data_IF_555639286006
#
_entry.id   IF_555639286006
#
_cell.length_a   1.000
_cell.length_b   1.000
_cell.length_c   1.000
_cell.angle_alpha   90.00
_cell.angle_beta   90.00
_cell.angle_gamma   90.00
#
_symmetry.space_group_name_H-M   'P 1'
#
loop_
_entity.id
_entity.type
_entity.pdbx_description
1 polymer ?
#
# COMPACT_ATOMS: atom_id res chain seq x y z
N UNK A 1 -1.88 20.49 8.25
CA UNK A 1 -1.18 21.40 7.24
C UNK A 1 -1.71 22.44 6.98
N UNK A 2 -2.88 22.78 6.51
CA UNK A 2 -3.31 23.90 6.15
C UNK A 2 -3.26 25.30 6.99
N UNK A 3 -3.77 24.59 8.38
CA UNK A 3 -3.76 25.05 9.76
C UNK A 3 -2.16 25.66 10.18
N UNK A 4 -1.09 25.30 9.76
CA UNK A 4 0.12 25.69 10.13
C UNK A 4 0.97 26.79 9.36
N UNK A 5 0.19 26.76 8.10
CA UNK A 5 0.47 27.58 6.86
C UNK A 5 -0.35 28.81 6.63
N UNK A 6 -1.37 28.90 7.34
CA UNK A 6 -2.62 29.76 7.00
C UNK A 6 -1.86 30.78 6.39
N UNK A 7 -2.40 31.28 5.46
CA UNK A 7 -2.02 32.71 4.14
C UNK A 7 -1.19 32.01 3.58
N UNK A 8 -0.10 31.15 3.40
CA UNK A 8 0.98 31.18 2.64
C UNK A 8 0.26 30.06 1.40
N UNK A 9 -0.25 28.96 1.57
CA UNK A 9 -1.03 27.78 1.01
C UNK A 9 -2.52 28.20 0.73
N UNK A 10 -2.85 28.27 -0.55
CA UNK A 10 -4.38 28.56 -1.17
C UNK A 10 -4.72 27.04 -2.06
N UNK A 11 -5.77 27.04 -1.68
CA UNK A 11 -6.54 26.10 -2.58
C UNK A 11 -7.42 26.36 -3.67
N UNK A 12 -7.33 25.35 -4.66
CA UNK A 12 -8.23 26.23 -5.87
C UNK A 12 -9.41 25.10 -5.69
N UNK A 13 -10.11 25.29 -5.17
CA UNK A 13 -11.62 24.82 -5.55
C UNK A 13 -12.77 24.93 -6.45
N UNK A 14 -12.77 26.36 -6.64
CA UNK A 14 -13.72 26.74 -7.49
C UNK A 14 -13.70 26.84 -8.80
N UNK A 15 -12.53 27.31 -9.52
CA UNK A 15 -12.35 27.33 -11.11
C UNK A 15 -11.16 27.84 -11.54
N UNK A 16 -10.94 27.34 -12.74
CA UNK A 16 -9.47 27.75 -13.47
C UNK A 16 -9.30 29.18 -13.43
N UNK A 17 -9.91 29.86 -13.52
CA UNK A 17 -9.79 31.75 -13.22
C UNK A 17 -9.12 32.23 -12.04
N UNK A 18 -9.98 31.11 -10.86
CA UNK A 18 -9.41 31.63 -9.51
C UNK A 18 -7.38 30.98 -9.57
N UNK A 19 -7.48 30.36 -10.22
CA UNK A 19 -5.92 29.66 -9.97
C UNK A 19 -5.12 30.82 -10.93
N UNK A 20 -5.54 30.96 -12.56
CA UNK A 20 -5.13 32.17 -12.80
C UNK A 20 -4.59 33.34 -11.66
N UNK A 21 -5.52 33.79 -11.11
CA UNK A 21 -5.75 35.14 -10.34
C UNK A 21 -4.34 34.79 -9.41
N UNK A 22 -4.16 33.76 -8.70
CA UNK A 22 -3.24 33.19 -7.99
C UNK A 22 -1.98 33.30 -8.19
N UNK A 23 -1.47 32.71 -9.61
CA UNK A 23 -0.22 32.66 -10.41
C UNK A 23 0.32 33.81 -10.68
N UNK A 24 -0.76 34.84 -11.22
CA UNK A 24 -0.31 36.38 -11.39
C UNK A 24 -0.60 37.28 -9.97
N UNK A 25 -1.07 36.86 -9.07
CA UNK A 25 -0.80 37.86 -7.57
C UNK A 25 0.12 37.29 -6.89
N UNK A 26 1.03 36.19 -7.45
CA UNK A 26 2.28 35.99 -7.07
C UNK A 26 2.27 34.86 -5.38
N UNK A 27 1.31 34.51 -5.42
CA UNK A 27 1.22 32.97 -4.22
C UNK A 27 2.14 32.37 -4.22
N UNK A 28 2.85 32.15 -2.95
CA UNK A 28 3.88 31.45 -2.85
C UNK A 28 3.97 29.47 -3.37
N UNK A 29 2.48 29.16 -2.39
CA UNK A 29 2.27 27.71 -3.00
C UNK A 29 0.88 27.88 -3.26
N UNK A 30 0.26 26.64 -3.75
CA UNK A 30 -1.14 27.13 -4.71
C UNK A 30 -1.30 25.05 -4.81
N UNK A 31 -2.24 24.78 -4.11
CA UNK A 31 -2.81 23.23 -4.42
C UNK A 31 -3.93 23.11 -5.27
N UNK A 32 -4.06 22.49 -6.48
CA UNK A 32 -4.88 22.48 -7.19
C UNK A 32 -5.33 20.72 -7.74
N UNK A 33 -5.97 20.56 -8.97
CA UNK A 33 -6.53 19.61 -9.21
C UNK A 33 -5.90 19.57 -10.48
N UNK A 34 -5.05 18.18 -11.16
CA UNK A 34 -4.61 18.34 -12.49
C UNK A 34 -5.74 18.57 -13.23
N UNK A 35 -6.65 18.68 -13.52
CA UNK A 35 -7.66 18.87 -14.52
C UNK A 35 -7.72 20.17 -14.74
N UNK A 36 -7.44 21.21 -13.98
CA UNK A 36 -7.02 22.41 -14.22
C UNK A 36 -5.92 23.25 -14.68
N UNK A 37 -4.80 22.23 -14.83
CA UNK A 37 -3.44 22.54 -15.35
C UNK A 37 -3.74 22.68 -16.52
N UNK A 38 -4.32 21.54 -17.62
CA UNK A 38 -4.45 22.14 -19.39
C UNK A 38 -5.07 23.75 -19.52
N UNK A 39 -5.54 24.64 -18.32
CA UNK A 39 -6.28 25.76 -18.77
C UNK A 39 -5.36 27.02 -18.57
N UNK A 40 -4.23 26.94 -17.72
CA UNK A 40 -2.96 27.62 -17.07
C UNK A 40 -1.55 27.35 -17.54
N UNK A 41 -1.54 26.47 -18.51
CA UNK A 41 -0.06 26.34 -19.04
C UNK A 41 -0.02 27.58 -19.67
N UNK A 42 -0.56 28.00 -20.50
CA UNK A 42 -0.30 29.62 -21.24
C UNK A 42 0.01 30.72 -20.17
N UNK A 43 -0.52 30.91 -18.70
CA UNK A 43 -0.32 31.88 -18.49
C UNK A 43 0.68 31.80 -17.76
N UNK A 44 1.31 30.14 -16.99
CA UNK A 44 2.94 30.37 -16.33
C UNK A 44 4.05 30.38 -17.28
N UNK A 45 3.82 29.94 -18.89
CA UNK A 45 4.74 30.51 -19.83
C UNK A 45 4.15 32.20 -20.22
N UNK A 46 3.65 32.85 -19.60
CA UNK A 46 3.52 34.32 -19.84
C UNK A 46 4.20 35.13 -18.59
N UNK A 47 4.29 34.34 -17.84
CA UNK A 47 4.95 34.75 -16.58
C UNK A 47 6.54 33.90 -16.60
N UNK A 48 7.19 34.15 -17.80
CA UNK A 48 8.47 33.80 -18.19
C UNK A 48 9.53 34.41 -16.80
N UNK A 49 9.49 35.81 -16.36
CA UNK A 49 10.20 36.27 -15.34
C UNK A 49 10.40 35.77 -14.17
N UNK A 50 9.37 34.44 -13.79
CA UNK A 50 9.41 33.94 -12.28
C UNK A 50 9.39 32.84 -12.21
N UNK A 51 10.03 31.65 -11.04
CA UNK A 51 10.20 30.34 -10.91
C UNK A 51 9.21 29.33 -10.93
N UNK A 52 8.72 28.76 -11.34
CA UNK A 52 7.44 27.65 -10.73
C UNK A 52 8.07 26.23 -10.55
N UNK A 53 7.82 25.87 -9.35
CA UNK A 53 7.93 24.29 -9.19
C UNK A 53 6.43 23.10 -9.23
N UNK A 54 6.55 22.72 -10.14
CA UNK A 54 5.06 21.84 -10.29
C UNK A 54 5.48 20.54 -9.75
N UNK A 55 4.73 20.12 -8.59
CA UNK A 55 4.65 19.01 -7.68
C UNK A 55 3.75 18.29 -8.10
N UNK A 56 3.78 16.83 -8.66
CA UNK A 56 2.62 16.19 -9.44
C UNK A 56 2.56 14.66 -8.05
N UNK A 57 1.42 14.70 -7.92
CA UNK A 57 1.27 13.42 -6.28
C UNK A 57 0.75 12.33 -7.21
N UNK A 58 0.36 11.20 -6.72
CA UNK A 58 0.03 10.23 -7.69
C UNK A 58 0.47 10.23 -9.50
N UNK A 59 1.46 10.70 -9.92
CA UNK A 59 1.50 10.98 -11.19
C UNK A 59 1.13 10.12 -12.15
N UNK A 60 1.16 8.89 -11.46
CA UNK A 60 0.92 7.75 -12.87
C UNK A 60 -0.45 7.55 -12.85
N UNK A 61 -1.92 8.29 -12.19
CA UNK A 61 -3.01 8.05 -12.25
C UNK A 61 -4.26 8.05 -12.96
N UNK A 62 -3.98 7.19 -13.72
CA UNK A 62 -5.22 7.23 -14.98
C UNK A 62 -6.44 7.18 -14.41
N UNK A 63 -7.36 8.33 -14.89
CA UNK A 63 -8.30 8.39 -14.02
C UNK A 63 -9.46 7.98 -15.36
N UNK A 64 -10.05 6.75 -15.70
CA UNK A 64 -11.15 6.55 -16.29
C UNK A 64 -12.12 6.94 -16.27
N UNK A 65 -13.13 8.06 -16.77
CA UNK A 65 -14.11 8.01 -17.04
C UNK A 65 -15.05 9.55 -17.89
N UNK A 66 -16.10 10.33 -17.26
CA UNK A 66 -16.44 11.23 -18.18
C UNK A 66 -15.17 12.90 -18.43
N UNK A 67 -14.86 13.08 -17.45
CA UNK A 67 -13.37 13.80 -17.44
C UNK A 67 -12.10 13.30 -18.93
N UNK A 68 -12.33 12.26 -19.26
CA UNK A 68 -11.61 11.74 -20.31
C UNK A 68 -11.83 12.84 -21.70
N UNK A 69 -12.97 13.38 -21.57
CA UNK A 69 -13.59 14.36 -23.02
C UNK A 69 -12.60 15.90 -22.47
N UNK A 70 -12.43 16.57 -21.67
CA UNK A 70 -11.91 17.29 -21.50
C UNK A 70 -10.32 17.36 -21.69
N UNK A 71 -9.92 16.09 -21.44
CA UNK A 71 -8.36 15.59 -21.78
C UNK A 71 -8.27 15.80 -23.04
N UNK A 72 -8.74 15.12 -23.77
CA UNK A 72 -9.16 14.43 -25.36
C UNK A 72 -8.84 15.79 -26.04
N UNK A 73 -9.67 16.74 -25.56
CA UNK A 73 -9.98 17.69 -26.43
C UNK A 73 -8.58 18.69 -26.19
N UNK A 74 -8.11 18.53 -24.52
CA UNK A 74 -6.66 19.35 -24.67
C UNK A 74 -5.47 18.60 -25.55
N UNK A 75 -5.45 17.90 -25.55
CA UNK A 75 -4.32 16.56 -26.34
C UNK A 75 -4.81 16.87 -27.88
N UNK A 76 -5.96 16.74 -28.59
CA UNK A 76 -6.24 17.29 -29.71
C UNK A 76 -5.59 19.02 -30.02
N UNK A 77 -5.65 19.43 -29.53
CA UNK A 77 -4.87 20.89 -29.11
C UNK A 77 -3.40 21.04 -29.25
N UNK A 78 -3.25 19.82 -28.83
CA UNK A 78 -1.23 20.17 -28.80
C UNK A 78 -1.15 18.91 -30.57
N UNK A 79 -2.02 18.72 -31.32
CA UNK A 79 -1.78 18.08 -32.31
C UNK A 79 -1.77 16.47 -32.08
N UNK A 80 -2.10 16.01 -30.87
CA UNK A 80 -2.33 14.41 -30.47
C UNK A 80 -3.25 13.76 -31.06
N UNK A 81 -3.29 12.87 -31.94
CA UNK A 81 -4.72 11.75 -32.77
C UNK A 81 -5.20 11.50 -31.40
N UNK A 82 -6.45 11.27 -30.87
CA UNK A 82 -7.08 11.01 -29.61
C UNK A 82 -8.10 9.81 -30.54
N UNK A 83 -8.04 10.06 -31.79
CA UNK A 83 -9.69 8.39 -31.99
C UNK A 83 -8.68 7.43 -31.88
N UNK A 84 -7.85 7.06 -31.96
CA UNK A 84 -7.42 5.90 -32.18
C UNK A 84 -6.49 5.40 -30.77
N UNK A 85 -6.74 6.10 -29.60
CA UNK A 85 -5.96 5.62 -28.26
C UNK A 85 -7.50 5.34 -27.39
N UNK A 86 -7.54 4.06 -26.68
CA UNK A 86 -8.37 3.70 -25.55
C UNK A 86 -8.22 4.51 -24.45
N UNK A 87 -7.01 4.45 -23.78
CA UNK A 87 -6.58 4.49 -22.55
C UNK A 87 -5.43 6.06 -22.61
N UNK A 88 -6.11 7.05 -23.01
CA UNK A 88 -4.93 8.17 -22.55
C UNK A 88 -4.97 9.15 -21.48
N UNK A 89 -4.17 9.39 -20.74
CA UNK A 89 -4.11 9.88 -19.33
C UNK A 89 -3.25 11.45 -19.02
N UNK A 90 -3.18 11.63 -17.65
CA UNK A 90 -2.87 13.22 -18.31
C UNK A 90 -1.64 13.33 -17.88
N UNK A 91 -0.59 11.74 -17.78
CA UNK A 91 0.79 11.58 -18.23
C UNK A 91 1.24 12.26 -19.43
N UNK A 92 0.33 11.47 -20.48
CA UNK A 92 0.20 11.87 -21.93
C UNK A 92 0.29 13.08 -22.39
N UNK A 93 -0.80 13.97 -21.39
CA UNK A 93 -0.92 14.83 -21.94
C UNK A 93 0.12 16.18 -21.15
N UNK A 94 1.11 15.95 -19.51
CA UNK A 94 1.99 16.44 -19.46
C UNK A 94 3.24 16.11 -20.42
N UNK A 95 3.47 15.29 -20.75
CA UNK A 95 4.52 14.24 -22.01
C UNK A 95 3.93 15.27 -23.69
N UNK A 96 3.07 15.81 -23.90
CA UNK A 96 3.41 16.41 -25.00
C UNK A 96 3.24 17.45 -24.91
N UNK A 97 2.45 18.70 -23.46
CA UNK A 97 2.73 19.93 -23.27
C UNK A 97 4.41 20.32 -23.21
N UNK A 98 5.16 19.23 -22.37
CA UNK A 98 6.41 19.20 -22.28
C UNK A 98 7.23 19.16 -23.78
N UNK A 99 6.78 18.53 -24.58
CA UNK A 99 7.20 18.29 -26.14
C UNK A 99 7.14 19.74 -27.01
N UNK A 100 5.66 19.60 -26.52
CA UNK A 100 5.12 20.93 -27.43
C UNK A 100 5.84 22.47 -27.21
N UNK A 101 6.51 22.44 -25.89
CA UNK A 101 6.95 23.95 -25.50
C UNK A 101 8.15 24.05 -24.98
N UNK A 102 8.91 23.05 -25.28
CA UNK A 102 10.30 22.46 -25.18
C UNK A 102 10.59 22.65 -23.46
N UNK A 103 12.06 22.91 -23.51
CA UNK A 103 12.33 22.72 -22.29
C UNK A 103 12.45 24.22 -21.59
N UNK A 104 11.25 24.64 -20.82
CA UNK A 104 11.09 26.65 -20.17
C UNK A 104 12.03 26.15 -19.17
N UNK A 105 12.73 26.96 -19.12
CA UNK A 105 14.03 27.25 -17.68
C UNK A 105 13.24 27.93 -16.65
N UNK A 106 12.33 28.45 -17.17
CA UNK A 106 11.78 28.73 -15.38
C UNK A 106 10.90 27.77 -14.85
N UNK A 107 10.11 26.81 -15.41
CA UNK A 107 9.30 25.50 -14.75
C UNK A 107 10.02 24.49 -14.82
N UNK A 108 10.27 23.93 -13.76
CA UNK A 108 10.69 22.43 -13.15
C UNK A 108 9.35 21.54 -12.58
N UNK A 109 9.48 20.21 -13.00
CA UNK A 109 8.22 19.41 -12.89
C UNK A 109 8.92 18.19 -11.62
N UNK A 110 7.88 17.83 -11.05
CA UNK A 110 8.22 16.98 -9.74
C UNK A 110 7.13 16.45 -9.47
N UNK A 111 7.50 14.56 -10.32
CA UNK A 111 6.59 13.16 -9.73
C UNK A 111 6.73 12.64 -9.18
N UNK A 112 5.49 12.43 -8.04
CA UNK A 112 5.79 11.71 -7.10
C UNK A 112 4.97 10.75 -7.13
N UNK A 113 5.24 9.18 -6.97
CA UNK A 113 4.74 8.14 -7.36
C UNK A 113 4.93 6.72 -6.73
N UNK A 114 4.11 6.15 -5.86
CA UNK A 114 4.86 4.85 -5.06
C UNK A 114 4.68 3.10 -5.93
N UNK A 115 4.34 3.80 -7.14
CA UNK A 115 4.09 2.91 -8.34
C UNK A 115 4.64 3.41 -9.83
N UNK A 116 5.51 3.66 -9.78
CA UNK A 116 6.45 4.56 -11.13
C UNK A 116 6.09 3.19 -12.49
N UNK A 117 5.24 3.64 -13.20
CA UNK A 117 5.11 3.28 -15.01
C UNK A 117 6.52 3.00 -16.03
N UNK A 118 6.58 2.71 -16.99
CA UNK A 118 7.25 3.38 -17.72
C UNK A 118 7.29 4.63 -18.56
N UNK A 119 6.02 4.97 -18.89
CA UNK A 119 6.23 6.22 -19.08
C UNK A 119 6.09 7.47 -18.19
N UNK A 120 6.39 6.93 -17.27
CA UNK A 120 6.23 8.30 -16.09
C UNK A 120 7.55 7.82 -15.57
N UNK A 121 9.06 7.27 -15.92
CA UNK A 121 10.21 6.94 -15.67
C UNK A 121 10.43 7.81 -17.10
N UNK A 122 10.44 7.70 -18.17
CA UNK A 122 10.61 8.24 -19.49
C UNK A 122 10.36 9.99 -19.00
N UNK A 123 9.51 10.22 -18.64
CA UNK A 123 9.33 11.85 -18.48
C UNK A 123 10.22 12.25 -17.58
N UNK A 124 9.92 11.67 -15.96
CA UNK A 124 10.71 12.48 -15.26
C UNK A 124 11.98 11.60 -14.78
N UNK A 125 12.02 10.35 -14.75
CA UNK A 125 13.56 10.03 -14.72
C UNK A 125 14.41 10.31 -15.33
N UNK A 126 15.82 9.80 -15.02
CA UNK A 126 17.22 10.18 -15.66
C UNK A 126 17.11 8.58 -16.45
N UNK A 127 17.67 9.31 -17.69
CA UNK A 127 18.19 8.02 -18.93
C UNK A 127 19.17 7.56 -18.33
N UNK A 128 20.21 6.02 -17.89
CA UNK A 128 21.02 5.64 -17.86
C UNK A 128 21.76 5.37 -19.19
N UNK A 129 23.52 4.88 -19.11
CA UNK A 129 23.80 4.24 -20.11
C UNK A 129 23.45 2.79 -20.78
N UNK A 130 22.30 1.89 -19.62
CA UNK A 130 22.60 1.06 -20.47
C UNK A 130 20.72 1.12 -21.37
N UNK A 131 20.24 2.61 -21.53
CA UNK A 131 19.53 3.00 -22.58
C UNK A 131 18.54 3.26 -21.84
N UNK A 132 17.70 2.65 -20.37
CA UNK A 132 16.71 2.65 -18.86
C UNK A 132 16.71 4.00 -18.61
N UNK A 133 15.49 4.37 -17.98
CA UNK A 133 15.20 5.39 -17.29
C UNK A 133 14.76 4.88 -16.17
N UNK A 134 15.55 5.63 -14.60
CA UNK A 134 15.67 5.31 -13.30
C UNK A 134 14.59 6.08 -12.72
N UNK A 135 14.28 6.54 -11.51
CA UNK A 135 13.39 7.43 -11.09
C UNK A 135 14.70 8.41 -9.99
N UNK A 136 14.47 9.83 -10.33
CA UNK A 136 15.50 10.63 -10.13
C UNK A 136 16.36 10.02 -8.35
N UNK A 137 15.01 9.96 -7.52
CA UNK A 137 15.34 9.33 -6.36
C UNK A 137 14.03 8.63 -5.98
N UNK A 138 14.40 7.35 -4.94
CA UNK A 138 13.81 6.20 -4.54
C UNK A 138 13.57 5.83 -3.23
N UNK A 139 12.41 5.26 -2.41
CA UNK A 139 12.49 5.25 -1.67
C UNK A 139 11.70 4.55 -1.29
N UNK A 140 11.68 3.37 -1.25
CA UNK A 140 11.08 1.96 -1.63
C UNK A 140 10.40 1.48 -0.81
N UNK A 141 9.38 0.69 -1.07
CA UNK A 141 8.37 0.22 0.11
C UNK A 141 8.76 -0.70 1.15
N UNK A 142 9.99 -1.50 0.38
CA UNK A 142 11.07 -2.50 1.41
C UNK A 142 11.99 -1.15 2.52
N UNK A 143 12.51 -0.22 2.22
CA UNK A 143 12.78 0.85 2.91
C UNK A 143 12.00 0.87 4.28
N UNK A 144 10.84 1.52 3.52
CA UNK A 144 10.10 2.44 4.42
C UNK A 144 9.48 0.73 5.85
N UNK A 145 9.66 -0.39 5.09
CA UNK A 145 9.21 -1.46 6.24
C UNK A 145 10.34 -1.62 7.06
N UNK A 146 11.61 -1.33 6.89
CA UNK A 146 12.67 -1.86 7.69
C UNK A 146 12.62 -1.00 8.12
N UNK A 147 12.51 0.38 7.70
CA UNK A 147 12.59 1.60 9.02
C UNK A 147 11.56 1.91 9.74
N UNK A 148 10.59 1.26 9.36
CA UNK A 148 9.15 1.06 10.42
C UNK A 148 8.59 2.47 9.90
N UNK A 149 8.32 2.97 9.06
CA UNK A 149 7.43 4.01 8.68
C UNK A 149 6.10 3.30 8.24
N UNK A 150 6.15 2.28 7.51
CA UNK A 150 5.23 1.28 6.76
C UNK A 150 5.79 -0.06 7.53
N UNK A 151 4.14 -0.71 7.49
CA UNK A 151 4.18 -2.57 8.18
C UNK A 151 3.81 -2.92 7.01
N UNK A 152 4.66 -4.47 7.02
CA UNK A 152 4.57 -5.27 5.62
C UNK A 152 3.09 -6.11 5.46
N UNK A 153 2.31 -5.61 4.30
CA UNK A 153 0.77 -6.05 4.56
C UNK A 153 0.73 -7.47 4.25
N UNK A 154 1.99 -8.06 3.50
CA UNK A 154 1.84 -9.53 2.98
C UNK A 154 1.91 -10.25 4.17
N UNK A 155 2.74 -10.08 5.14
CA UNK A 155 3.18 -10.91 6.34
C UNK A 155 2.35 -11.49 7.28
N UNK A 156 0.37 -11.31 7.21
CA UNK A 156 -0.27 -12.20 7.27
C UNK A 156 -1.25 -11.75 6.49
N UNK A 157 -0.81 -12.23 4.76
CA UNK A 157 -2.00 -12.56 4.02
C UNK A 157 -2.37 -13.72 3.92
N UNK A 158 -3.20 -14.23 3.93
CA UNK A 158 -4.21 -15.53 3.80
C UNK A 158 -5.48 -15.59 2.67
N UNK A 159 -4.86 -16.41 2.14
CA UNK A 159 -6.34 -16.96 1.43
C UNK A 159 -7.47 -17.66 1.66
N UNK A 160 -8.66 -17.16 1.23
CA UNK A 160 -9.69 -18.32 2.19
C UNK A 160 -9.86 -19.61 1.50
N UNK A 161 -9.01 -20.42 0.72
CA UNK A 161 -8.67 -21.54 0.70
C UNK A 161 -8.05 -22.19 1.43
N UNK A 162 -6.56 -21.35 1.80
CA UNK A 162 -5.70 -21.67 2.91
C UNK A 162 -6.27 -21.70 4.49
N UNK A 163 -7.16 -20.46 4.34
CA UNK A 163 -7.74 -20.44 6.22
C UNK A 163 -8.95 -21.27 6.40
N UNK A 164 -9.39 -22.12 4.91
CA UNK A 164 -10.42 -23.44 5.30
C UNK A 164 -9.42 -24.72 5.18
N UNK A 165 -8.60 -25.28 4.85
CA UNK A 165 -7.32 -25.98 4.63
C UNK A 165 -7.36 -26.53 6.44
N UNK A 166 -6.49 -25.09 6.76
CA UNK A 166 -6.57 -25.16 8.44
C UNK A 166 -7.47 -25.86 9.11
N UNK A 167 -8.83 -24.69 9.12
CA UNK A 167 -10.13 -25.40 9.68
C UNK A 167 -10.52 -26.99 9.79
N UNK A 168 -10.12 -27.35 8.26
CA UNK A 168 -10.62 -28.62 7.90
C UNK A 168 -9.82 -29.86 7.87
N UNK A 169 -8.62 -29.56 8.48
CA UNK A 169 -7.92 -31.27 8.96
C UNK A 169 -8.48 -31.90 9.62
N UNK A 170 -9.71 -32.11 9.72
CA UNK A 170 -10.70 -32.84 10.52
C UNK A 170 -11.50 -33.17 9.71
N UNK A 171 -11.82 -32.84 7.90
CA UNK A 171 -12.79 -34.22 7.37
C UNK A 171 -12.00 -33.28 5.55
N UNK A 172 -12.84 -34.45 4.95
CA UNK A 172 -12.24 -34.86 3.79
C UNK A 172 -12.73 -34.43 2.66
N UNK A 173 -11.57 -34.39 1.30
CA UNK A 173 -11.95 -33.81 -0.46
C UNK A 173 -13.02 -33.91 -1.11
N UNK A 174 -13.06 -33.10 -1.71
CA UNK A 174 -14.27 -32.81 -2.64
C UNK A 174 -13.58 -31.85 -3.93
N UNK A 175 -13.29 -33.43 -5.38
CA UNK A 175 -12.56 -32.39 -6.70
C UNK A 175 -14.02 -31.96 -7.28
N UNK A 176 -13.50 -30.91 -8.12
CA UNK A 176 -14.32 -30.17 -8.66
C UNK A 176 -14.01 -29.58 -10.22
N UNK A 177 -15.05 -29.79 -11.90
CA UNK A 177 -14.18 -30.16 -13.01
C UNK A 177 -13.99 -28.76 -13.55
N UNK A 178 -13.45 -28.76 -14.68
CA UNK A 178 -12.95 -27.41 -15.44
C UNK A 178 -14.04 -27.21 -16.93
N UNK A 179 -14.13 -26.15 -16.78
CA UNK A 179 -14.25 -25.23 -18.30
C UNK A 179 -15.27 -23.90 -18.35
N UNK A 180 -15.37 -23.46 -19.58
CA UNK A 180 -15.88 -21.77 -20.05
C UNK A 180 -17.05 -21.73 -18.97
N UNK A 181 -18.42 -22.69 -19.24
CA UNK A 181 -19.42 -22.13 -18.06
C UNK A 181 -19.40 -22.19 -16.90
N UNK A 182 -18.21 -22.73 -16.36
CA UNK A 182 -17.43 -22.08 -14.68
C UNK A 182 -17.63 -20.79 -14.48
N UNK A 183 -17.10 -19.86 -15.82
CA UNK A 183 -16.90 -18.26 -15.32
C UNK A 183 -18.06 -17.92 -15.14
N UNK A 184 -19.03 -18.14 -16.23
CA UNK A 184 -20.66 -17.26 -15.67
C UNK A 184 -21.18 -17.93 -14.03
N UNK A 185 -20.90 -19.35 -14.09
CA UNK A 185 -21.48 -20.23 -12.75
C UNK A 185 -20.70 -19.34 -11.73
N UNK A 186 -19.57 -19.62 -11.70
CA UNK A 186 -19.15 -18.61 -10.90
C UNK A 186 -19.58 -17.44 -10.21
N UNK A 187 -19.70 -16.22 -11.51
CA UNK A 187 -19.88 -15.71 -11.42
C UNK A 187 -21.56 -15.23 -10.76
N UNK A 188 -22.43 -16.44 -11.05
CA UNK A 188 -23.69 -16.54 -10.29
C UNK A 188 -24.02 -16.67 -9.02
N UNK A 189 -22.86 -17.80 -8.67
CA UNK A 189 -22.63 -18.75 -7.19
C UNK A 189 -21.99 -17.41 -6.68
N UNK A 190 -21.51 -16.67 -7.21
CA UNK A 190 -20.43 -15.51 -6.48
C UNK A 190 -21.29 -14.29 -5.44
N UNK A 191 -22.41 -14.19 -6.22
CA UNK A 191 -23.17 -13.03 -5.83
C UNK A 191 -24.54 -13.67 -5.70
N UNK A 192 -24.26 -14.71 -5.69
CA UNK A 192 -25.75 -14.79 -4.70
C UNK A 192 -25.98 -14.19 -3.03
N UNK A 193 -27.16 -14.48 -2.58
CA UNK A 193 -27.33 -14.02 -1.34
C UNK A 193 -26.55 -14.87 -0.24
N UNK A 194 -26.64 -16.04 -0.11
CA UNK A 194 -26.52 -17.28 0.41
C UNK A 194 -24.68 -17.07 0.18
N UNK A 195 -24.37 -16.94 -0.52
CA UNK A 195 -22.86 -16.72 -0.82
C UNK A 195 -22.31 -15.52 -0.10
N UNK A 196 -23.07 -14.75 -0.54
CA UNK A 196 -22.75 -13.27 -0.03
C UNK A 196 -22.49 -13.36 1.68
N UNK A 197 -24.17 -14.11 1.86
CA UNK A 197 -23.72 -14.09 3.60
C UNK A 197 -23.14 -15.18 4.26
N UNK A 198 -22.92 -16.21 3.61
CA UNK A 198 -21.30 -17.16 4.26
C UNK A 198 -19.99 -16.08 4.11
N UNK A 199 -19.83 -15.16 3.10
CA UNK A 199 -19.09 -14.43 3.23
C UNK A 199 -18.49 -13.37 4.21
N UNK A 200 -19.64 -12.69 4.31
CA UNK A 200 -20.19 -11.68 5.66
C UNK A 200 -19.49 -12.55 6.97
N UNK A 201 -20.49 -13.64 7.07
CA UNK A 201 -19.93 -14.72 8.09
C UNK A 201 -18.80 -14.71 8.78
N UNK A 202 -17.91 -14.93 7.32
CA UNK A 202 -16.75 -15.14 7.88
C UNK A 202 -15.99 -14.79 8.20
N UNK A 203 -15.78 -12.97 7.47
CA UNK A 203 -14.96 -11.52 7.49
C UNK A 203 -15.46 -10.89 9.07
N UNK A 204 -16.95 -11.10 9.33
CA UNK A 204 -17.36 -10.92 10.59
C UNK A 204 -16.80 -11.55 11.83
N UNK A 205 -16.86 -12.64 11.83
CA UNK A 205 -16.25 -13.71 12.85
C UNK A 205 -14.73 -13.52 13.47
N UNK A 206 -14.13 -13.64 11.84
CA UNK A 206 -12.64 -13.07 11.78
C UNK A 206 -12.47 -11.63 12.14
N UNK A 207 -12.91 -10.31 12.18
CA UNK A 207 -12.76 -9.63 12.41
C UNK A 207 -12.88 -9.23 14.25
N UNK A 208 -14.27 -9.71 14.84
CA UNK A 208 -14.67 -9.46 16.09
C UNK A 208 -14.18 -10.76 16.83
N UNK A 209 -13.14 -11.64 16.58
CA UNK A 209 -12.18 -12.32 17.14
C UNK A 209 -10.86 -12.53 17.25
N UNK A 210 -10.66 -11.19 16.20
CA UNK A 210 -9.16 -11.23 16.11
C UNK A 210 -8.89 -9.59 15.56
N UNK A 211 -9.65 -9.04 14.54
CA UNK A 211 -9.09 -7.63 14.49
C UNK A 211 -10.11 -7.09 15.02
N UNK A 212 -10.54 -6.77 15.58
CA UNK A 212 -11.50 -6.18 16.49
C UNK A 212 -10.52 -5.85 17.87
N UNK A 213 -9.99 -6.42 18.70
CA UNK A 213 -9.12 -6.47 19.77
C UNK A 213 -8.11 -5.63 19.51
N UNK A 214 -7.36 -5.46 18.26
CA UNK A 214 -5.90 -4.90 17.95
C UNK A 214 -5.95 -3.35 18.49
N UNK A 215 -4.72 -2.54 18.56
CA UNK A 215 -4.58 -0.91 18.52
C UNK A 215 -5.86 -1.21 19.75
N UNK A 216 -5.55 -2.16 21.19
CA UNK A 216 -6.04 -1.50 22.29
C UNK A 216 -7.63 -1.68 21.71
N UNK A 217 -7.90 -2.23 20.87
CA UNK A 217 -9.82 -2.41 20.50
C UNK A 217 -10.44 -1.18 19.97
N UNK A 218 -9.40 -0.69 18.97
CA UNK A 218 -9.79 1.00 18.20
C UNK A 218 -9.33 0.68 16.79
N UNK A 219 -9.29 -0.68 16.67
CA UNK A 219 -8.79 -1.41 14.96
C UNK A 219 -9.71 -1.00 14.46
N UNK A 220 -9.72 -0.95 12.89
CA UNK A 220 -10.90 -0.79 11.81
C UNK A 220 -10.71 -2.38 10.96
N UNK A 221 -11.93 -2.29 10.08
CA UNK A 221 -11.59 -3.22 9.09
C UNK A 221 -12.09 -2.50 8.15
N UNK A 222 -11.44 -2.85 6.94
CA UNK A 222 -11.74 -2.72 4.97
C UNK A 222 -12.36 -3.79 4.62
N UNK A 223 -13.39 -3.76 4.01
CA UNK A 223 -14.09 -4.91 3.33
C UNK A 223 -14.33 -4.38 1.45
N UNK A 224 -13.22 -5.14 0.96
CA UNK A 224 -13.06 -4.44 -0.59
C UNK A 224 -13.65 -5.56 -1.53
N UNK A 225 -14.77 -5.21 -2.51
CA UNK A 225 -16.06 -5.63 -3.44
C UNK A 225 -15.93 -5.56 -4.77
N UNK A 226 -16.56 -6.35 -5.53
CA UNK A 226 -16.01 -6.43 -6.85
C UNK A 226 -16.93 -5.35 -7.54
N UNK A 227 -17.69 -4.67 -7.17
CA UNK A 227 -18.69 -3.60 -7.87
C UNK A 227 -19.34 -2.95 -6.97
N UNK A 228 -20.15 -1.90 -6.76
CA UNK A 228 -21.13 -0.88 -5.93
C UNK A 228 -22.29 -1.73 -6.28
N UNK A 229 -22.94 -2.16 -6.81
CA UNK A 229 -23.95 -3.45 -6.19
C UNK A 229 -23.81 -4.33 -5.13
N UNK A 230 -22.30 -4.51 -5.00
CA UNK A 230 -22.03 -5.26 -4.13
C UNK A 230 -21.63 -4.65 -2.61
N UNK A 231 -21.60 -3.55 -2.66
CA UNK A 231 -21.09 -2.74 -2.04
C UNK A 231 -22.79 -2.86 -1.16
N UNK A 232 -23.79 -2.53 -1.89
CA UNK A 232 -25.18 -2.42 -1.18
C UNK A 232 -25.52 -3.49 -0.34
N UNK A 233 -25.19 -4.77 -1.35
CA UNK A 233 -25.52 -6.04 -0.69
C UNK A 233 -24.44 -6.74 0.49
N UNK A 234 -23.32 -6.06 0.24
CA UNK A 234 -22.42 -6.31 1.89
C UNK A 234 -22.76 -5.52 2.65
N UNK A 235 -22.84 -4.27 2.50
CA UNK A 235 -23.62 -3.43 3.64
C UNK A 235 -24.84 -3.56 4.33
N UNK A 236 -26.29 -4.38 3.77
CA UNK A 236 -27.14 -4.63 4.32
C UNK A 236 -27.06 -5.81 4.73
N UNK A 237 -26.29 -7.05 3.98
CA UNK A 237 -25.72 -8.01 4.59
C UNK A 237 -25.07 -7.99 6.50
N UNK A 238 -23.68 -7.36 6.10
CA UNK A 238 -23.18 -7.05 7.25
C UNK A 238 -23.45 -6.51 8.29
N UNK A 239 -24.26 -5.11 8.39
CA UNK A 239 -25.27 -4.29 9.60
C UNK A 239 -26.22 -5.50 10.15
N UNK A 240 -26.57 -6.20 9.10
CA UNK A 240 -27.52 -7.45 9.60
C UNK A 240 -27.32 -8.24 10.72
N UNK A 241 -26.15 -8.71 10.59
CA UNK A 241 -25.37 -9.88 11.27
C UNK A 241 -24.73 -8.97 12.32
N UNK A 242 -24.31 -7.67 12.29
CA UNK A 242 -23.78 -7.01 13.34
C UNK A 242 -24.55 -7.47 14.36
N UNK A 243 -25.87 -7.00 14.11
CA UNK A 243 -27.18 -6.67 14.88
C UNK A 243 -27.61 -7.60 15.34
N UNK A 244 -28.16 -8.85 14.54
CA UNK A 244 -27.92 -10.35 14.77
C UNK A 244 -26.77 -10.62 16.06
N UNK A 245 -26.02 -10.76 15.74
CA UNK A 245 -25.11 -10.77 17.18
C UNK A 245 -24.63 -10.30 17.83
N UNK A 246 -25.63 -8.91 18.20
CA UNK A 246 -25.70 -7.69 19.64
C UNK A 246 -24.29 -7.06 19.62
N UNK A 247 -23.98 -6.93 18.38
CA UNK A 247 -22.35 -6.42 18.10
C UNK A 247 -22.73 -4.65 18.06
N UNK A 248 -22.19 -3.67 19.14
CA UNK A 248 -22.92 -2.61 19.07
C UNK A 248 -21.99 -1.89 17.80
N UNK A 249 -21.18 -2.23 17.18
CA UNK A 249 -20.36 -0.92 16.02
C UNK A 249 -21.52 -1.42 14.62
N UNK A 250 -20.79 -0.73 13.45
CA UNK A 250 -21.71 -0.66 12.50
C UNK A 250 -21.00 -0.99 10.96
N UNK A 251 -21.36 -1.30 10.11
CA UNK A 251 -20.00 -0.71 8.90
C UNK A 251 -21.17 0.19 8.07
N UNK A 252 -20.04 1.14 7.45
CA UNK A 252 -20.21 1.99 6.57
C UNK A 252 -19.91 1.45 5.16
N UNK A 253 -20.36 2.37 4.15
CA UNK A 253 -20.19 2.16 2.52
C UNK A 253 -19.73 3.07 2.01
N UNK A 254 -18.80 3.20 1.51
CA UNK A 254 -18.59 4.25 0.12
C UNK A 254 -18.89 3.37 -1.23
N UNK A 255 -19.15 4.10 -2.08
CA UNK A 255 -19.43 4.12 -3.69
C UNK A 255 -19.78 5.40 -3.97
N UNK A 256 -18.98 5.74 -5.50
CA UNK A 256 -19.70 6.67 -6.38
C UNK A 256 -21.19 6.56 -7.20
N UNK A 257 -21.97 7.52 -7.45
CA UNK A 257 -23.15 7.35 -7.92
C UNK A 257 -24.37 6.35 -7.28
N UNK A 258 -25.49 6.78 -7.95
CA UNK A 258 -26.27 6.03 -7.39
C UNK A 258 -26.54 4.50 -7.91
N UNK A 259 -27.16 3.38 -7.44
CA UNK A 259 -27.49 1.96 -7.61
C UNK A 259 -29.22 2.09 -7.32
N UNK A 260 -30.11 1.75 -8.15
CA UNK A 260 -31.39 1.37 -8.40
C UNK A 260 -31.93 2.41 -7.02
N UNK A 261 -31.75 3.33 -6.69
CA UNK A 261 -32.16 4.18 -5.83
C UNK A 261 -31.59 4.68 -4.49
N UNK A 262 -30.43 3.76 -4.36
CA UNK A 262 -29.79 4.13 -3.34
C UNK A 262 -28.22 4.85 -3.64
N UNK A 263 -28.12 5.39 -2.75
CA UNK A 263 -26.66 6.50 -2.69
C UNK A 263 -25.58 5.82 -1.19
N UNK A 264 -24.76 6.10 -1.30
CA UNK A 264 -23.69 5.63 -0.26
C UNK A 264 -24.61 6.72 1.40
N UNK A 265 -24.50 7.99 0.85
CA UNK A 265 -25.40 8.87 1.54
C UNK A 265 -26.51 8.53 2.19
N UNK A 266 -27.60 7.85 1.47
CA UNK A 266 -28.92 6.95 1.73
C UNK A 266 -28.79 6.31 2.70
N UNK A 267 -27.58 5.09 2.56
CA UNK A 267 -27.50 4.02 3.23
C UNK A 267 -26.87 4.65 4.71
N UNK A 268 -25.80 5.02 4.71
CA UNK A 268 -24.92 5.68 5.75
C UNK A 268 -25.90 6.06 6.65
N UNK A 269 -26.99 7.06 6.25
CA UNK A 269 -27.98 7.81 6.76
C UNK A 269 -28.93 6.52 7.91
N UNK A 270 -29.37 5.52 6.97
CA UNK A 270 -29.87 4.25 7.60
C UNK A 270 -29.44 3.93 8.71
N UNK A 271 -27.81 3.66 9.51
CA UNK A 271 -27.40 3.24 10.00
C UNK A 271 -27.44 4.70 11.45
N UNK A 272 -27.09 5.45 11.07
CA UNK A 272 -27.14 6.99 11.80
C UNK A 272 -26.00 7.56 11.24
N UNK A 273 -25.28 7.48 10.29
CA UNK A 273 -24.09 8.18 10.08
C UNK A 273 -24.74 9.33 9.07
N UNK A 274 -24.48 10.60 9.56
CA UNK A 274 -24.69 11.64 8.47
C UNK A 274 -22.84 12.31 8.67
N UNK A 275 -22.49 12.76 6.92
CA UNK A 275 -21.27 13.61 6.96
C UNK A 275 -20.28 12.54 6.26
N UNK A 276 -19.17 13.27 6.41
CA UNK A 276 -18.23 12.69 5.83
C UNK A 276 -17.63 11.13 6.32
N UNK A 277 -17.20 9.72 5.70
CA UNK A 277 -16.75 8.75 5.41
C UNK A 277 -15.70 8.58 6.73
N UNK A 278 -14.42 9.46 6.88
CA UNK A 278 -13.24 9.45 7.24
C UNK A 278 -13.41 9.65 8.29
N UNK A 279 -14.55 11.01 8.59
CA UNK A 279 -14.56 11.49 10.26
C UNK A 279 -15.41 10.17 10.60
N UNK A 280 -16.76 9.75 9.85
CA UNK A 280 -17.35 8.82 10.22
C UNK A 280 -16.52 7.40 11.39
N UNK A 281 -15.13 6.90 10.45
CA UNK A 281 -14.50 6.20 11.08
C UNK A 281 -13.90 6.31 12.22
N UNK A 282 -13.58 7.57 12.76
CA UNK A 282 -13.04 8.73 13.99
C UNK A 282 -13.92 8.12 14.81
N UNK A 283 -15.67 7.95 14.68
CA UNK A 283 -16.48 7.11 15.46
C UNK A 283 -16.39 5.97 15.92
N UNK A 284 -16.01 5.19 17.55
CA UNK A 284 -16.21 4.02 17.51
C UNK A 284 -17.39 3.27 17.32
N UNK A 285 -18.33 4.10 17.09
CA UNK A 285 -19.44 2.90 16.30
C UNK A 285 -19.87 2.22 14.85
N UNK A 286 -18.39 2.74 14.45
CA UNK A 286 -18.52 2.52 12.96
C UNK A 286 -16.74 2.25 12.39
N UNK A 287 -16.85 0.91 12.43
CA UNK A 287 -15.42 -0.29 13.02
C UNK A 287 -15.22 -0.80 11.83
N UNK A 288 -15.89 -1.23 10.68
CA UNK A 288 -16.09 -1.47 9.46
C UNK A 288 -16.34 -0.45 8.38
N UNK A 289 -15.82 -0.77 7.25
CA UNK A 289 -15.73 0.33 6.16
C UNK A 289 -15.94 -0.41 4.58
N UNK A 290 -16.88 -0.70 3.97
CA UNK A 290 -17.25 -1.62 2.59
C UNK A 290 -17.04 -0.50 1.55
N UNK A 291 -15.97 -1.14 0.64
CA UNK A 291 -15.73 -0.12 -0.78
C UNK A 291 -15.65 -0.77 -2.15
N UNK A 292 -16.10 -0.50 -3.11
CA UNK A 292 -15.33 -1.01 -4.35
C UNK A 292 -14.50 -0.57 -5.12
N UNK A 293 -14.44 0.70 -5.47
CA UNK A 293 -13.06 1.54 -6.01
C UNK A 293 -12.55 2.72 -5.59
N UNK A 294 -13.84 3.24 -4.72
CA UNK A 294 -13.56 4.80 -3.84
C UNK A 294 -12.80 3.86 -2.58
N UNK A 295 -12.16 5.25 -2.08
CA UNK A 295 -11.06 4.62 -1.00
C UNK A 295 -10.01 3.70 -1.25
N UNK A 296 -9.47 3.07 -2.31
CA UNK A 296 -8.39 2.30 -3.13
C UNK A 296 -7.46 3.02 -2.93
N UNK A 297 -7.47 4.28 -3.27
CA UNK A 297 -6.29 5.33 -3.42
C UNK A 297 -6.67 6.43 -2.80
N UNK A 298 -5.85 7.05 -2.57
CA UNK A 298 -6.33 8.69 -1.40
C UNK A 298 -6.58 8.42 -0.33
N UNK A 299 -6.89 7.44 0.37
CA UNK A 299 -7.07 7.55 1.66
C UNK A 299 -5.98 7.13 2.57
N UNK A 300 -6.66 7.65 3.78
CA UNK A 300 -5.46 7.85 5.01
C UNK A 300 -6.44 7.89 6.08
N UNK A 301 -6.36 6.10 6.83
CA UNK A 301 -7.05 5.59 8.01
C UNK A 301 -5.69 5.29 8.68
N UNK A 302 -4.77 5.30 9.70
CA UNK A 302 -3.89 4.38 10.12
C UNK A 302 -4.37 3.17 10.77
N UNK A 303 -5.68 3.48 11.53
CA UNK A 303 -6.43 2.25 12.66
C UNK A 303 -7.19 1.22 11.21
N UNK A 304 -6.99 1.43 10.01
CA UNK A 304 -7.43 -0.06 9.53
C UNK A 304 -6.34 -0.41 9.45
N UNK A 305 -6.38 -1.73 9.69
CA UNK A 305 -5.53 -2.82 10.09
C UNK A 305 -6.34 -4.40 9.48
N UNK A 306 -7.29 -4.25 9.36
CA UNK A 306 -8.14 -5.51 8.80
C UNK A 306 -8.55 -5.21 7.36
N UNK A 307 -8.08 -6.45 6.23
CA UNK A 307 -8.60 -5.94 4.59
C UNK A 307 -9.29 -7.08 4.95
N UNK A 308 -10.48 -7.16 3.93
CA UNK A 308 -11.35 -8.77 3.52
C UNK A 308 -11.55 -8.64 1.37
N UNK A 309 -11.05 -9.01 1.29
CA UNK A 309 -11.26 -9.05 -0.78
C UNK A 309 -11.65 -9.94 -1.01
N UNK A 310 -12.95 -9.59 -1.98
CA UNK A 310 -13.67 -10.15 -2.66
C UNK A 310 -13.77 -9.46 -3.80
N UNK A 311 -12.64 -9.24 -4.25
CA UNK A 311 -12.96 -8.41 -5.43
C UNK A 311 -11.13 -8.85 -6.70
N UNK A 312 -11.13 -9.03 -7.40
CA UNK A 312 -9.99 -9.52 -8.50
C UNK A 312 -8.88 -8.16 -8.44
N UNK A 313 -7.69 -8.52 -8.02
CA UNK A 313 -7.07 -7.67 -7.88
C UNK A 313 -5.46 -7.80 -9.00
N UNK A 314 -5.06 -6.92 -8.92
CA UNK A 314 -3.67 -7.37 -9.82
C UNK A 314 -3.20 -6.28 -9.70
N UNK A 315 -1.49 -6.14 -10.17
CA UNK A 315 -0.50 -5.12 -10.66
C UNK A 315 -0.53 -3.83 -9.70
N UNK A 316 -0.14 -2.98 -9.94
CA UNK A 316 -0.77 -1.52 -9.59
C UNK A 316 -1.75 -1.62 -8.17
N UNK A 317 -2.90 -1.75 -8.46
CA UNK A 317 -4.29 -1.89 -8.11
C UNK A 317 -4.04 -2.91 -6.68
N UNK A 318 -3.42 -3.79 -7.09
CA UNK A 318 -3.08 -4.72 -5.85
C UNK A 318 -2.48 -4.15 -4.80
N UNK A 319 -1.56 -3.74 -5.25
CA UNK A 319 -0.30 -2.71 -3.97
C UNK A 319 -1.12 -1.89 -3.30
N UNK A 320 -1.79 -0.28 -4.43
CA UNK A 320 -2.56 0.31 -3.90
C UNK A 320 -3.50 0.32 -2.64
N UNK A 321 -4.30 -1.29 -3.37
CA UNK A 321 -5.38 -1.10 -2.34
C UNK A 321 -5.08 -2.32 -1.03
N UNK A 322 -4.01 -3.21 -1.05
CA UNK A 322 -3.35 -3.51 0.39
C UNK A 322 -2.76 -2.10 1.28
N UNK A 323 -1.84 -1.51 0.14
CA UNK A 323 -0.76 -0.60 1.04
C UNK A 323 -1.63 0.10 1.77
N UNK A 324 -3.29 0.12 1.55
CA UNK A 324 -3.84 1.25 2.51
C UNK A 324 -3.75 0.69 4.16
N UNK A 325 -3.39 -0.55 4.16
CA UNK A 325 -2.95 -1.61 5.48
C UNK A 325 -1.70 -0.90 6.37
N UNK A 326 -1.12 -0.30 5.65
CA UNK A 326 0.82 -0.41 5.74
C UNK A 326 0.89 1.28 6.55
N UNK A 327 -0.11 1.45 6.98
CA UNK A 327 -0.05 2.98 8.12
C UNK A 327 0.48 2.67 9.05
N UNK A 328 1.11 3.04 9.28
CA UNK A 328 1.52 2.73 11.51
C UNK A 328 1.13 3.56 12.13
N UNK A 329 0.81 3.20 13.02
CA UNK A 329 0.17 4.24 14.72
C UNK A 329 0.05 3.73 15.92
N UNK A 330 0.22 4.17 17.20
CA UNK A 330 0.59 3.56 18.34
C UNK A 330 -0.11 2.52 18.60
N UNK A 331 0.22 1.46 18.57
CA UNK A 331 -0.13 0.20 18.98
C UNK A 331 -0.61 -0.65 18.11
N UNK A 332 -0.41 -0.48 16.90
CA UNK A 332 -0.36 -1.39 15.64
C UNK A 332 0.82 -1.72 15.24
N UNK A 333 1.49 -2.76 15.07
CA UNK A 333 2.11 -4.27 15.11
C UNK A 333 2.30 -5.06 14.17
N UNK A 334 1.04 -5.11 13.01
CA UNK A 334 0.63 -6.31 12.16
C UNK A 334 -0.70 -5.76 11.86
N UNK A 335 -0.54 -6.26 10.42
CA UNK A 335 -2.11 -5.97 9.72
C UNK A 335 -3.03 -7.55 9.85
N UNK A 336 -3.71 -7.63 8.75
CA UNK A 336 -4.72 -8.81 8.51
C UNK A 336 -5.33 -8.87 7.41
N UNK A 337 -4.66 -9.92 6.35
CA UNK A 337 -5.73 -9.61 4.93
C UNK A 337 -6.24 -11.11 4.98
N UNK A 338 -7.52 -11.18 4.39
CA UNK A 338 -8.40 -12.38 4.14
C UNK A 338 -8.91 -12.01 3.10
N UNK A 339 -8.16 -13.15 2.21
CA UNK A 339 -8.45 -12.75 0.49
C UNK A 339 -9.55 -14.24 -0.10
N UNK A 340 -10.82 -13.65 -0.71
CA UNK A 340 -11.61 -14.34 -1.05
C UNK A 340 -11.44 -14.78 -2.72
N UNK A 341 -10.95 -14.28 -3.78
CA UNK A 341 -10.49 -14.29 -4.61
C UNK A 341 -9.21 -14.76 -5.70
N UNK A 342 -7.96 -14.19 -4.81
CA UNK A 342 -6.58 -13.50 -5.37
C UNK A 342 -6.16 -15.06 -4.90
N UNK A 343 -5.01 -14.99 -5.66
CA UNK A 343 -3.91 -16.33 -5.62
C UNK A 343 -2.76 -15.63 -5.37
N UNK A 344 -1.74 -16.02 -4.17
CA UNK A 344 -0.55 -15.39 -3.41
C UNK A 344 0.11 -15.28 -3.93
N UNK A 345 0.44 -16.23 -5.41
CA UNK A 345 1.57 -16.06 -5.75
C UNK A 345 1.43 -14.72 -7.19
N UNK A 346 -0.11 -14.35 -7.32
CA UNK A 346 -0.35 -13.22 -8.27
C UNK A 346 0.06 -12.09 -7.32
N UNK A 347 -0.32 -12.05 -6.18
CA UNK A 347 -0.57 -10.80 -5.24
C UNK A 347 1.33 -10.47 -4.77
N UNK A 348 1.90 -11.70 -4.73
CA UNK A 348 3.43 -11.35 -4.38
C UNK A 348 3.78 -10.73 -5.83
N UNK A 349 3.55 -11.52 -6.73
CA UNK A 349 4.24 -11.34 -8.36
C UNK A 349 3.89 -9.43 -8.30
N UNK A 350 2.51 -9.19 -8.03
CA UNK A 350 2.32 -7.82 -8.53
C UNK A 350 2.87 -6.52 -7.11
N UNK A 351 3.52 -7.33 -6.08
CA UNK A 351 4.29 -6.53 -4.95
C UNK A 351 5.76 -6.51 -5.42
N UNK A 352 6.30 -7.46 -5.94
CA UNK A 352 7.92 -7.67 -6.04
C UNK A 352 8.14 -6.59 -7.02
N UNK A 353 7.36 -6.23 -8.45
CA UNK A 353 7.59 -5.44 -9.32
C UNK A 353 7.90 -3.60 -8.51
N UNK A 354 7.43 -3.64 -7.55
CA UNK A 354 7.45 -2.17 -7.14
C UNK A 354 8.53 -2.34 -5.31
N UNK A 355 8.52 -3.78 -5.25
CA UNK A 355 9.49 -3.93 -3.84
C UNK A 355 11.26 -3.56 -4.67
N UNK A 356 11.30 -4.29 -5.81
CA UNK A 356 12.77 -4.18 -6.24
C UNK A 356 12.91 -3.18 -6.85
N UNK A 357 12.32 -2.16 -7.41
CA UNK A 357 13.02 -0.97 -8.36
C UNK A 357 14.31 -0.60 -7.67
N UNK A 358 14.65 -0.37 -6.84
CA UNK A 358 16.23 -0.16 -6.46
C UNK A 358 17.24 -1.53 -6.12
N UNK A 359 16.57 -2.07 -5.85
CA UNK A 359 17.63 -3.83 -6.03
C UNK A 359 18.04 -4.34 -6.84
N UNK A 360 17.55 -4.20 -7.80
CA UNK A 360 17.92 -4.35 -9.18
C UNK A 360 19.21 -3.65 -9.82
N UNK A 361 19.68 -3.16 -9.45
CA UNK A 361 21.29 -2.75 -10.09
C UNK A 361 22.50 -3.64 -9.30
N UNK A 362 21.63 -4.68 -8.38
CA UNK A 362 23.07 -5.46 -8.34
C UNK A 362 22.14 -6.96 -8.25
N UNK A 363 22.46 -7.64 -8.81
CA UNK A 363 22.22 -9.31 -8.66
C UNK A 363 21.87 -9.54 -7.55
N UNK A 364 20.47 -10.23 -7.61
CA UNK A 364 19.98 -10.59 -6.23
C UNK A 364 20.46 -11.77 -6.47
N UNK A 365 21.49 -12.35 -6.16
CA UNK A 365 21.87 -13.95 -6.11
C UNK A 365 21.95 -14.27 -4.14
N UNK A 366 20.54 -15.50 -4.17
CA UNK A 366 20.78 -15.93 -3.01
C UNK A 366 21.68 -16.49 -1.97
N UNK A 367 23.00 -16.41 -2.85
CA UNK A 367 23.98 -17.01 -2.52
C UNK A 367 24.67 -16.01 -1.31
N UNK A 368 24.51 -14.90 -1.56
CA UNK A 368 25.17 -13.57 -1.41
C UNK A 368 24.57 -13.65 0.54
N UNK A 369 23.35 -14.55 0.92
CA UNK A 369 22.98 -14.73 2.42
C UNK A 369 23.94 -14.96 2.81
N UNK A 370 24.53 -16.12 3.12
CA UNK A 370 25.32 -17.12 3.26
C UNK A 370 26.88 -16.26 3.66
N UNK A 371 27.44 -15.62 2.64
CA UNK A 371 28.35 -14.81 2.37
C UNK A 371 27.93 -13.56 3.52
N UNK A 372 27.22 -12.71 3.40
CA UNK A 372 26.88 -11.89 4.41
C UNK A 372 26.82 -12.43 5.91
N UNK A 373 26.44 -13.47 5.98
CA UNK A 373 26.04 -14.36 7.39
C UNK A 373 27.58 -14.70 7.99
N UNK A 374 28.50 -15.26 6.75
CA UNK A 374 29.65 -15.66 7.44
C UNK A 374 30.44 -14.58 7.83
N UNK A 375 30.68 -13.07 6.90
CA UNK A 375 30.99 -12.19 7.19
C UNK A 375 30.62 -11.25 8.46
N UNK A 376 29.49 -11.37 9.20
CA UNK A 376 28.97 -10.52 10.39
C UNK A 376 29.50 -12.26 11.26
N UNK A 377 29.29 -13.19 11.08
CA UNK A 377 30.04 -14.22 11.83
C UNK A 377 31.86 -14.37 12.41
N UNK A 378 32.08 -13.63 11.24
CA UNK A 378 33.38 -13.44 11.17
C UNK A 378 33.91 -12.61 12.43
N UNK A 379 32.85 -11.74 12.78
CA UNK A 379 33.06 -10.47 14.06
C UNK A 379 33.62 -11.07 15.41
N UNK A 380 33.14 -12.25 15.31
CA UNK A 380 32.70 -13.21 16.63
C UNK A 380 32.14 -12.28 17.60
N UNK A 381 30.74 -11.72 17.57
CA UNK A 381 30.13 -11.20 18.74
C UNK A 381 29.14 -12.06 19.08
N UNK A 382 29.18 -12.84 18.40
CA UNK A 382 28.07 -14.01 19.26
C UNK A 382 28.53 -15.18 18.40
N UNK A 383 27.58 -16.62 19.50
CA UNK A 383 27.99 -17.69 18.71
C UNK A 383 26.96 -18.16 18.28
N UNK A 384 26.78 -19.57 17.35
CA UNK A 384 25.92 -20.33 17.04
C UNK A 384 25.05 -20.49 18.02
N UNK A 385 25.44 -21.35 19.05
CA UNK A 385 24.61 -21.95 20.52
C UNK A 385 24.00 -20.63 21.20
N UNK A 386 24.55 -19.23 21.34
CA UNK A 386 23.77 -17.89 21.60
C UNK A 386 22.25 -17.37 20.71
N UNK A 387 22.14 -18.05 19.61
CA UNK A 387 21.46 -17.67 18.81
C UNK A 387 20.55 -18.73 18.92
N UNK A 388 20.89 -20.28 18.72
CA UNK A 388 19.97 -21.30 19.10
C UNK A 388 19.23 -20.75 20.34
N UNK A 389 19.86 -20.58 21.65
CA UNK A 389 19.22 -20.41 22.78
C UNK A 389 18.58 -19.09 22.92
N UNK A 390 18.79 -18.26 22.19
CA UNK A 390 17.70 -16.92 21.74
C UNK A 390 16.22 -17.52 21.28
N UNK A 391 17.15 -18.36 20.47
CA UNK A 391 14.87 -18.40 19.38
C UNK A 391 14.92 -19.71 19.99
N UNK A 392 15.06 -20.08 21.18
CA UNK A 392 14.29 -21.52 22.11
C UNK A 392 13.35 -20.77 22.95
N UNK A 393 13.86 -19.80 23.56
CA UNK A 393 13.18 -18.45 24.35
C UNK A 393 12.10 -17.61 23.43
N UNK A 394 12.49 -17.00 22.30
CA UNK A 394 11.86 -16.62 21.05
C UNK A 394 10.55 -17.04 21.12
N UNK A 395 10.58 -18.94 20.56
CA UNK A 395 9.58 -19.59 20.27
C UNK A 395 8.89 -20.06 21.23
N UNK A 396 9.13 -19.76 22.77
CA UNK A 396 8.60 -20.17 24.15
C UNK A 396 7.01 -19.46 24.01
N UNK A 397 6.29 -20.85 24.37
CA UNK A 397 4.79 -20.47 24.72
C UNK A 397 4.15 -19.56 25.29
N UNK A 398 4.66 -19.36 26.40
CA UNK A 398 4.86 -18.09 27.81
C UNK A 398 6.14 -17.49 27.91
N UNK A 399 6.33 -16.83 26.36
CA UNK A 399 7.93 -16.02 25.70
C UNK A 399 8.05 -14.60 27.30
N UNK A 400 9.12 -14.34 27.99
CA UNK A 400 9.19 -13.36 28.54
C UNK A 400 10.16 -12.41 27.89
N UNK A 401 10.38 -11.33 27.36
CA UNK A 401 10.58 -10.66 26.37
C UNK A 401 12.67 -10.11 27.13
N UNK A 402 12.16 -10.48 28.78
CA UNK A 402 13.31 -10.28 29.54
C UNK A 402 14.48 -11.15 29.43
N UNK A 403 13.76 -12.57 29.29
CA UNK A 403 14.82 -13.49 29.23
C UNK A 403 16.01 -13.96 27.68
N UNK A 404 15.30 -12.85 26.90
CA UNK A 404 16.16 -12.57 25.61
C UNK A 404 17.45 -11.55 25.82
N UNK A 405 17.34 -10.15 26.60
CA UNK A 405 17.98 -9.55 27.33
C UNK A 405 19.35 -9.75 27.24
N UNK A 406 19.89 -10.78 28.40
CA UNK A 406 21.51 -11.55 28.32
C UNK A 406 21.30 -11.44 26.87
N UNK A 407 21.79 -12.51 26.58
CA UNK A 407 21.88 -12.92 24.71
C UNK A 407 22.53 -11.72 23.99
N UNK A 408 21.27 -10.78 23.80
CA UNK A 408 21.79 -9.25 23.29
C UNK A 408 22.91 -8.59 23.63
N UNK A 409 22.80 -8.46 25.27
CA UNK A 409 23.63 -7.44 26.15
C UNK A 409 25.17 -8.16 25.63
N UNK A 410 25.03 -9.27 25.56
CA UNK A 410 26.38 -9.73 25.31
C UNK A 410 27.38 -9.58 23.92
N UNK A 411 26.33 -9.45 23.01
CA UNK A 411 27.13 -9.24 21.70
C UNK A 411 26.76 -8.12 21.76
N UNK A 412 25.92 -6.87 22.25
CA UNK A 412 26.01 -5.47 22.34
C UNK A 412 27.48 -5.25 23.23
N UNK A 413 28.21 -5.67 23.84
CA UNK A 413 29.02 -5.42 25.05
C UNK A 413 30.23 -5.61 23.92
N UNK A 414 30.30 -7.13 23.68
CA UNK A 414 31.38 -7.11 22.19
C UNK A 414 31.58 -6.40 21.38
N UNK A 415 30.66 -5.87 20.53
CA UNK A 415 30.41 -4.85 19.61
C UNK A 415 30.72 -3.61 20.23
N UNK A 416 30.65 -3.19 21.75
CA UNK A 416 31.18 -1.43 22.19
C UNK A 416 32.83 -1.57 22.14
N UNK A 417 33.29 -3.02 22.09
CA UNK A 417 34.58 -3.26 22.15
C UNK A 417 35.60 -2.84 21.44
N UNK A 418 34.86 -3.05 19.49
CA UNK A 418 35.61 -2.47 18.89
C UNK A 418 35.72 -1.03 18.36
N UNK A 419 37.20 -0.78 18.42
CA UNK A 419 38.07 0.21 19.29
C UNK A 419 37.95 0.84 17.84
N UNK A 420 37.56 0.32 16.22
CA UNK A 420 37.19 1.43 15.27
C UNK A 420 36.28 1.49 14.75
N UNK A 421 35.81 2.27 14.83
CA UNK A 421 34.37 3.09 14.65
C UNK A 421 33.65 2.61 12.78
N UNK A 422 35.13 2.50 11.85
CA UNK A 422 34.53 2.46 10.10
C UNK A 422 34.15 0.92 10.35
N UNK A 423 34.68 -0.04 11.17
CA UNK A 423 34.09 -1.70 11.42
C UNK A 423 33.07 -1.89 12.15
N UNK A 424 32.80 -0.96 12.99
CA UNK A 424 31.57 -1.19 13.75
C UNK A 424 30.18 -0.13 12.90
N UNK A 425 30.42 0.46 11.96
CA UNK A 425 29.97 0.50 11.12
C UNK A 425 29.57 -0.12 9.73
N UNK A 426 30.98 -0.97 9.09
CA UNK A 426 30.46 -1.41 8.44
C UNK A 426 29.81 -3.06 8.99
N UNK A 427 29.96 -3.28 10.30
CA UNK A 427 29.31 -4.25 11.00
C UNK A 427 27.85 -4.35 10.71
N UNK A 428 26.95 -2.84 11.06
CA UNK A 428 25.56 -2.30 11.31
C UNK A 428 25.36 -2.78 9.85
N UNK A 429 26.01 -2.09 8.92
CA UNK A 429 26.03 -2.26 7.00
C UNK A 429 25.63 -3.67 6.61
N UNK A 430 26.47 -4.51 7.39
CA UNK A 430 26.66 -6.10 6.76
C UNK A 430 25.42 -6.73 7.44
N UNK A 431 24.82 -6.18 8.82
CA UNK A 431 23.46 -6.79 9.35
C UNK A 431 22.31 -5.70 8.58
N UNK A 432 21.91 -4.88 8.05
CA UNK A 432 20.95 -4.77 7.56
C UNK A 432 21.06 -4.85 6.06
N UNK A 433 22.30 -5.37 4.81
CA UNK A 433 22.08 -5.91 3.77
C UNK A 433 21.74 -7.03 3.78
N UNK A 434 22.45 -8.03 5.04
CA UNK A 434 21.62 -9.57 5.53
C UNK A 434 20.32 -8.76 5.86
N UNK A 435 19.18 -8.64 6.90
CA UNK A 435 18.11 -8.56 7.34
C UNK A 435 17.44 -7.84 5.54
N UNK A 436 18.48 -6.99 4.63
CA UNK A 436 17.29 -7.05 3.35
C UNK A 436 17.02 -7.67 2.87
N UNK A 437 18.19 -8.35 1.82
CA UNK A 437 18.39 -10.08 1.28
C UNK A 437 17.55 -10.97 1.72
N UNK A 438 17.61 -11.24 3.05
CA UNK A 438 16.71 -12.29 3.75
C UNK A 438 14.99 -11.97 3.82
N UNK A 439 15.05 -10.68 3.82
CA UNK A 439 13.63 -10.56 4.11
C UNK A 439 12.95 -10.37 2.63
N UNK A 440 13.47 -10.05 1.21
CA UNK A 440 13.27 -10.06 -0.09
C UNK A 440 13.10 -12.09 -0.27
N UNK A 441 14.09 -12.50 -0.04
CA UNK A 441 14.41 -13.82 -0.50
C UNK A 441 13.23 -14.96 0.07
N UNK A 442 12.54 -14.77 1.48
CA UNK A 442 12.27 -15.30 1.95
C UNK A 442 10.60 -14.97 1.60
N UNK A 443 10.52 -14.35 1.04
CA UNK A 443 9.04 -13.75 0.57
C UNK A 443 8.90 -14.20 -1.35
N UNK A 444 9.98 -14.55 -1.73
CA UNK A 444 9.89 -14.81 -3.10
C UNK A 444 10.07 -16.45 -3.37
N UNK A 445 11.15 -17.64 -1.84
CA UNK A 445 11.36 -18.63 -2.46
C UNK A 445 10.50 -19.28 -1.22
N UNK A 446 10.80 -20.45 -1.09
CA UNK A 446 10.20 -21.42 -0.33
C UNK A 446 11.73 -21.51 0.28
N UNK A 447 12.01 -20.34 1.27
CA UNK A 447 13.20 -20.99 1.85
C UNK A 447 13.33 -21.68 2.94
N UNK A 448 13.72 -22.84 3.30
CA UNK A 448 13.40 -23.59 4.30
C UNK A 448 15.13 -23.81 4.94
N UNK A 449 15.55 -22.62 4.72
CA UNK A 449 17.47 -22.96 5.92
C UNK A 449 16.91 -22.21 7.55
N UNK A 450 16.44 -22.98 8.48
CA UNK A 450 16.65 -22.50 9.80
C UNK A 450 17.47 -22.11 10.82
N UNK A 451 18.77 -22.39 9.99
CA UNK A 451 19.86 -21.79 10.40
C UNK A 451 19.62 -19.97 9.91
N UNK A 452 20.02 -19.53 8.70
CA UNK A 452 19.41 -18.31 8.68
C UNK A 452 18.06 -17.83 8.73
N UNK A 453 17.00 -18.35 9.30
CA UNK A 453 16.05 -18.27 9.71
C UNK A 453 16.56 -17.45 11.38
N UNK A 454 17.04 -18.27 11.61
CA UNK A 454 17.60 -18.28 13.43
C UNK A 454 18.11 -17.26 13.74
N UNK A 455 19.09 -17.18 12.68
CA UNK A 455 20.16 -15.81 12.42
C UNK A 455 19.14 -14.61 12.49
N UNK A 456 18.50 -14.71 11.35
CA UNK A 456 17.15 -13.63 11.13
C UNK A 456 16.61 -12.90 12.58
N UNK A 457 16.33 -13.49 12.73
CA UNK A 457 15.72 -13.25 13.98
C UNK A 457 16.70 -12.71 15.31
N UNK A 458 17.44 -13.59 15.64
CA UNK A 458 18.41 -13.15 16.92
C UNK A 458 19.05 -11.48 16.18
N UNK A 459 19.51 -11.28 14.83
CA UNK A 459 19.96 -10.24 14.03
C UNK A 459 19.28 -8.94 14.23
N UNK A 460 17.69 -9.43 13.83
CA UNK A 460 16.63 -8.33 13.81
C UNK A 460 16.58 -7.30 15.42
N UNK A 461 16.87 -8.22 16.33
CA UNK A 461 16.53 -7.70 17.45
C UNK A 461 18.31 -7.26 17.98
N UNK A 462 18.83 -7.76 17.86
CA UNK A 462 20.62 -7.10 17.87
C UNK A 462 20.55 -5.78 17.34
N UNK A 463 20.32 -5.44 16.18
CA UNK A 463 19.95 -4.33 14.96
C UNK A 463 19.37 -2.89 16.23
N UNK A 464 18.24 -3.40 16.61
CA UNK A 464 17.74 -2.81 17.42
C UNK A 464 18.37 -1.89 18.29
N UNK A 465 19.39 -2.51 19.35
CA UNK A 465 20.33 -2.59 20.18
C UNK A 465 20.99 -1.29 19.68
N UNK A 466 21.97 -1.38 19.01
CA UNK A 466 22.91 -1.24 18.18
C UNK A 466 22.73 0.52 18.48
N UNK A 467 23.57 1.17 18.68
CA UNK A 467 23.51 2.42 18.90
C UNK A 467 23.53 3.28 17.30
#
# INVERSE_FOLDING_TARGET
>A
SLEQTSGVVKPVDESSEQLKKYLEGGKDIIITTIQKFPFISDTISSLGHRKFGVIIDEVHSSQSGERSKDLKKSLSRLGVDTENEEELDYEDYIREEIKSRGQQSHISFFGFTGTPKEKTLELFGSKHEDGKFYPFHSYTMYQSIHEGFTLDVLQNYTTFKRYFKVKEKSSDDIEVPSSKGKKELIKFVDTHPETIQQKVGIMLDHFIKLGSKEIQGKSRGMIVVRSRKDCVSFFKEANKQLEDRGINYKALVAFSSEIKGETEVSLNKSIGHEGDIPEGLKNPKYRLLIVSNKFQTGFDEPLVQSMYVDKKLGGVQCVQTLSRLNRTTSGKDRTFVLDFVNDIDQVVESFQKYYTTTLLTGETDPDKLYEYLTEIKSYNLFTEQEVEDFCKVFFAKDRDDGELQPYLNQALDLYNKIEDEEKQEEFKSLIQSFMRLYGYVSQIMSFTDEGIEKAFIFLRYLNKKLP
#
